data_IF_958710395448
#
_entry.id   IF_958710395448
#
_cell.length_a   1.000
_cell.length_b   1.000
_cell.length_c   1.000
_cell.angle_alpha   90.00
_cell.angle_beta   90.00
_cell.angle_gamma   90.00
#
_symmetry.space_group_name_H-M   'P 1'
#
loop_
_entity.id
_entity.type
_entity.pdbx_description
1 polymer ?
#
# COMPACT_ATOMS: atom_id res chain seq x y z
N UNK A 1 -20.68 -48.44 2.52
CA UNK A 1 -22.32 -47.90 2.45
C UNK A 1 -22.38 -46.44 3.11
N UNK A 2 -23.01 -45.51 1.72
CA UNK A 2 -23.07 -44.42 1.89
C UNK A 2 -24.37 -44.14 2.81
N UNK A 3 -24.28 -43.52 3.82
CA UNK A 3 -25.58 -43.12 5.35
C UNK A 3 -26.38 -42.47 3.75
N UNK A 4 -27.62 -42.38 3.72
CA UNK A 4 -28.59 -42.03 3.59
C UNK A 4 -28.67 -40.14 4.70
N UNK A 5 -29.14 -39.13 4.10
CA UNK A 5 -28.77 -38.19 5.17
C UNK A 5 -30.56 -37.80 4.66
N UNK A 6 -31.13 -38.57 5.82
CA UNK A 6 -32.64 -37.97 6.03
C UNK A 6 -32.96 -37.25 7.12
N UNK A 7 -32.01 -37.46 8.22
CA UNK A 7 -32.47 -37.13 9.61
C UNK A 7 -31.58 -35.69 9.77
N UNK A 8 -31.22 -34.81 8.78
CA UNK A 8 -30.16 -33.61 9.44
C UNK A 8 -31.35 -32.64 10.00
N UNK A 9 -32.27 -32.91 11.24
CA UNK A 9 -33.01 -31.51 11.84
C UNK A 9 -32.27 -30.37 11.62
N UNK A 10 -33.41 -29.37 11.52
CA UNK A 10 -33.26 -28.11 10.92
C UNK A 10 -32.59 -26.86 12.07
N UNK A 11 -31.48 -27.49 12.25
CA UNK A 11 -30.52 -26.90 14.08
C UNK A 11 -29.31 -26.35 13.11
N UNK A 12 -28.89 -26.56 12.08
CA UNK A 12 -27.67 -26.29 11.82
C UNK A 12 -27.75 -24.58 11.56
N UNK A 13 -29.07 -23.83 11.50
CA UNK A 13 -28.83 -22.29 11.63
C UNK A 13 -27.91 -21.97 12.34
N UNK A 14 -26.97 -22.46 13.24
CA UNK A 14 -26.38 -22.05 14.55
C UNK A 14 -24.46 -22.26 14.36
N UNK A 15 -24.29 -23.10 12.99
CA UNK A 15 -22.94 -22.92 13.05
C UNK A 15 -22.33 -21.56 12.20
N UNK A 16 -21.62 -20.96 12.85
CA UNK A 16 -20.90 -19.67 12.11
C UNK A 16 -20.11 -20.35 10.91
N UNK A 17 -19.57 -20.10 9.94
CA UNK A 17 -19.18 -20.14 8.90
C UNK A 17 -17.79 -20.35 8.86
N UNK A 18 -17.04 -19.20 10.46
CA UNK A 18 -15.86 -19.26 10.49
C UNK A 18 -15.83 -20.62 11.55
N UNK A 19 -16.33 -21.40 12.31
CA UNK A 19 -16.34 -21.94 13.14
C UNK A 19 -16.12 -23.39 12.17
N UNK A 20 -17.08 -23.78 11.15
CA UNK A 20 -16.69 -24.99 10.24
C UNK A 20 -15.70 -24.67 9.33
N UNK A 21 -14.90 -23.31 9.01
CA UNK A 21 -13.60 -23.17 8.63
C UNK A 21 -12.55 -23.59 9.85
N UNK A 22 -12.75 -23.53 11.14
CA UNK A 22 -11.63 -23.94 12.15
C UNK A 22 -11.83 -25.55 12.47
N UNK A 23 -12.99 -26.17 12.28
CA UNK A 23 -13.43 -27.50 12.35
C UNK A 23 -12.97 -28.21 11.12
N UNK A 24 -12.35 -27.31 10.10
CA UNK A 24 -12.06 -28.07 8.85
C UNK A 24 -13.17 -29.07 8.27
N UNK A 25 -14.90 -28.54 8.63
CA UNK A 25 -16.08 -29.33 8.11
C UNK A 25 -16.52 -28.33 6.91
N UNK A 26 -16.39 -27.37 6.15
CA UNK A 26 -17.28 -26.44 5.74
C UNK A 26 -18.06 -27.22 4.58
N UNK A 27 -17.29 -27.49 3.72
CA UNK A 27 -17.79 -28.29 2.30
C UNK A 27 -18.36 -29.98 2.90
N UNK A 28 -18.54 -30.54 4.21
CA UNK A 28 -19.25 -31.13 4.61
C UNK A 28 -20.38 -30.77 4.84
N UNK A 29 -20.47 -29.61 5.61
CA UNK A 29 -21.64 -29.06 5.78
C UNK A 29 -22.50 -28.30 4.95
N UNK A 30 -21.84 -27.55 4.24
CA UNK A 30 -22.62 -26.83 3.12
C UNK A 30 -22.14 -27.93 1.71
N UNK A 31 -22.90 -28.96 1.38
CA UNK A 31 -22.91 -29.95 0.78
C UNK A 31 -23.28 -29.21 -0.81
N UNK A 32 -24.55 -28.28 -0.91
CA UNK A 32 -24.24 -27.70 -1.91
C UNK A 32 -23.88 -26.45 -2.40
N UNK A 33 -23.54 -25.75 -3.70
CA UNK A 33 -22.42 -25.08 -4.10
C UNK A 33 -23.39 -23.79 -3.38
N UNK A 34 -24.74 -23.68 -3.97
CA UNK A 34 -25.56 -22.12 -3.78
C UNK A 34 -25.63 -21.80 -2.11
N UNK A 35 -25.76 -23.04 -1.08
CA UNK A 35 -26.14 -22.91 -0.16
C UNK A 35 -24.67 -22.48 0.71
N UNK A 36 -23.79 -23.21 0.37
CA UNK A 36 -22.11 -22.46 0.75
C UNK A 36 -22.03 -21.10 0.35
N UNK A 37 -22.19 -20.46 -0.95
CA UNK A 37 -22.32 -19.34 -1.45
C UNK A 37 -23.46 -18.51 -0.45
N UNK A 38 -24.42 -18.68 -0.12
CA UNK A 38 -25.27 -18.10 0.54
C UNK A 38 -24.89 -17.64 2.31
N UNK A 39 -24.07 -18.92 2.50
CA UNK A 39 -23.18 -18.57 3.86
C UNK A 39 -21.64 -17.73 3.50
N UNK A 40 -21.39 -17.73 2.69
CA UNK A 40 -19.92 -17.28 2.71
C UNK A 40 -20.63 -15.87 1.97
N UNK A 41 -21.86 -15.18 1.68
CA UNK A 41 -22.38 -13.77 1.28
C UNK A 41 -22.28 -13.06 3.00
N UNK A 42 -22.27 -13.49 3.64
CA UNK A 42 -22.84 -13.03 5.13
C UNK A 42 -21.60 -13.38 6.35
N UNK A 43 -20.73 -13.52 5.96
CA UNK A 43 -19.05 -13.70 6.55
C UNK A 43 -18.26 -12.78 5.85
N UNK A 44 -17.48 -12.36 7.10
CA UNK A 44 -15.98 -11.54 6.73
C UNK A 44 -15.19 -12.52 7.24
N UNK A 45 -14.27 -12.78 5.97
CA UNK A 45 -13.13 -13.97 6.52
C UNK A 45 -11.92 -13.01 6.93
N UNK A 46 -11.01 -13.81 7.50
CA UNK A 46 -9.45 -13.57 7.51
C UNK A 46 -8.80 -14.07 6.29
N UNK A 47 -7.98 -13.36 5.55
CA UNK A 47 -7.07 -14.08 4.88
C UNK A 47 -6.51 -15.50 5.15
N UNK A 48 -6.24 -16.29 6.28
CA UNK A 48 -6.10 -17.24 6.60
C UNK A 48 -7.57 -18.34 6.60
N UNK A 49 -8.63 -17.88 6.89
CA UNK A 49 -10.19 -18.50 6.39
C UNK A 49 -10.01 -18.32 4.97
N UNK A 50 -10.13 -17.48 3.98
CA UNK A 50 -10.06 -17.11 2.65
C UNK A 50 -9.25 -18.28 2.11
N UNK A 51 -8.09 -18.31 2.58
CA UNK A 51 -6.91 -19.33 1.73
C UNK A 51 -7.27 -20.58 2.23
N UNK A 52 -8.14 -21.10 2.89
CA UNK A 52 -8.52 -21.95 3.01
C UNK A 52 -9.70 -22.50 2.48
N UNK A 53 -10.36 -21.89 2.58
CA UNK A 53 -12.15 -21.92 1.55
C UNK A 53 -11.53 -22.03 0.08
N UNK A 54 -10.49 -21.32 -0.62
CA UNK A 54 -10.05 -21.49 -1.78
C UNK A 54 -9.42 -22.25 -2.09
N UNK A 55 -8.57 -22.85 -1.64
CA UNK A 55 -7.83 -24.15 -1.57
C UNK A 55 -8.30 -25.30 -1.44
N UNK A 56 -9.48 -25.36 -0.31
CA UNK A 56 -10.75 -26.27 -0.93
C UNK A 56 -11.29 -26.63 -1.67
N UNK A 57 -12.07 -25.37 -1.86
CA UNK A 57 -12.99 -25.39 -3.02
C UNK A 57 -12.95 -26.29 -4.47
N UNK A 58 -11.93 -26.05 -4.97
CA UNK A 58 -10.69 -27.02 -6.16
C UNK A 58 -10.65 -28.29 -5.73
N UNK A 59 -10.98 -29.04 -4.66
CA UNK A 59 -11.21 -30.13 -4.71
C UNK A 59 -13.03 -30.71 -5.19
N UNK A 60 -13.72 -30.20 -4.60
CA UNK A 60 -15.07 -30.25 -4.68
C UNK A 60 -15.90 -29.82 -6.50
N UNK A 61 -15.47 -28.44 -6.28
CA UNK A 61 -16.00 -27.69 -7.84
C UNK A 61 -15.02 -27.37 -8.81
N UNK A 62 -15.44 -27.38 -9.82
CA UNK A 62 -15.29 -26.86 -11.09
C UNK A 62 -14.17 -25.78 -10.72
N UNK A 63 -13.40 -24.92 -11.66
CA UNK A 63 -12.85 -23.44 -12.14
C UNK A 63 -13.76 -22.69 -12.17
N UNK A 64 -14.95 -22.77 -12.61
CA UNK A 64 -15.98 -22.11 -12.67
C UNK A 64 -16.79 -21.59 -11.05
N UNK A 65 -17.29 -22.56 -10.95
CA UNK A 65 -17.69 -22.94 -9.18
C UNK A 65 -16.67 -22.30 -8.35
N UNK A 66 -15.63 -22.31 -8.26
CA UNK A 66 -14.35 -22.23 -7.44
C UNK A 66 -14.36 -20.37 -7.44
N UNK A 67 -14.70 -19.93 -8.67
CA UNK A 67 -14.52 -18.87 -9.14
C UNK A 67 -15.95 -17.95 -8.27
N UNK A 68 -16.97 -18.61 -8.52
CA UNK A 68 -18.00 -18.13 -7.83
C UNK A 68 -18.36 -17.48 -6.64
N UNK A 69 -17.40 -19.32 -5.93
CA UNK A 69 -17.38 -19.25 -4.26
C UNK A 69 -16.59 -17.91 -3.84
N UNK A 70 -15.21 -17.82 -4.29
CA UNK A 70 -14.34 -17.01 -4.63
C UNK A 70 -14.95 -15.31 -4.34
N UNK A 71 -15.73 -15.32 -5.41
CA UNK A 71 -16.43 -13.58 -5.83
C UNK A 71 -17.66 -13.60 -4.47
N UNK A 72 -17.61 -14.77 -3.60
CA UNK A 72 -19.06 -14.25 -2.95
C UNK A 72 -18.35 -14.27 -0.98
N UNK A 73 -17.16 -14.46 -1.27
CA UNK A 73 -16.50 -14.48 -0.20
C UNK A 73 -16.06 -12.48 0.18
N UNK A 74 -16.07 -11.72 1.29
CA UNK A 74 -15.60 -10.63 1.89
C UNK A 74 -14.07 -11.47 3.02
N UNK A 75 -13.75 -10.55 2.44
CA UNK A 75 -12.18 -10.52 2.69
C UNK A 75 -11.65 -9.96 3.22
N UNK A 76 -11.19 -9.76 4.98
CA UNK A 76 -10.67 -8.67 5.74
C UNK A 76 -8.84 -9.10 5.16
N UNK A 77 -8.53 -8.23 4.32
CA UNK A 77 -7.03 -8.33 3.96
C UNK A 77 -5.90 -7.61 5.21
N UNK A 78 -6.49 -7.01 6.39
CA UNK A 78 -5.88 -6.27 6.99
C UNK A 78 -4.48 -5.89 6.79
N UNK A 79 -3.47 -5.99 7.68
CA UNK A 79 -2.13 -5.02 7.14
C UNK A 79 -0.78 -6.12 7.02
N UNK A 80 -0.73 -7.33 6.43
CA UNK A 80 0.15 -8.35 6.44
C UNK A 80 0.07 -8.44 5.10
N UNK A 81 1.32 -8.26 4.43
CA UNK A 81 2.00 -8.08 2.78
C UNK A 81 1.76 -9.86 2.52
N UNK A 82 2.66 -10.39 3.81
CA UNK A 82 2.96 -11.81 3.14
C UNK A 82 1.84 -13.05 3.61
N UNK A 83 0.85 -12.72 4.02
CA UNK A 83 -0.71 -13.29 3.84
C UNK A 83 -1.28 -12.73 2.34
N UNK A 84 -1.18 -11.68 1.83
CA UNK A 84 -2.12 -11.23 0.81
C UNK A 84 -1.47 -12.06 -0.35
N UNK A 85 -0.02 -12.09 -0.25
CA UNK A 85 1.27 -12.99 -1.20
C UNK A 85 0.54 -14.57 -1.11
N UNK A 86 0.22 -14.40 0.29
CA UNK A 86 -0.31 -16.14 0.28
C UNK A 86 -1.50 -16.50 -0.36
N UNK A 87 -2.43 -15.13 0.11
CA UNK A 87 -4.30 -15.43 -0.77
C UNK A 87 -3.57 -15.37 -2.37
N UNK A 88 -3.02 -14.59 -2.70
CA UNK A 88 -2.76 -14.62 -3.84
C UNK A 88 -1.95 -15.55 -4.89
N UNK A 89 -1.36 -16.23 -4.07
CA UNK A 89 -0.51 -17.88 -4.69
C UNK A 89 -1.75 -18.94 -4.75
N UNK A 90 -2.63 -18.81 -3.87
CA UNK A 90 -3.86 -19.97 -3.76
C UNK A 90 -4.77 -19.39 -5.02
N UNK A 91 -4.88 -18.21 -5.02
CA UNK A 91 -5.72 -17.65 -6.30
C UNK A 91 -5.25 -18.37 -7.69
N UNK A 92 -4.37 -18.15 -7.67
CA UNK A 92 -3.22 -18.44 -9.11
C UNK A 92 -3.64 -19.88 -9.41
N UNK A 93 -3.49 -20.77 -8.07
CA UNK A 93 -3.38 -22.31 -8.42
C UNK A 93 -4.80 -22.93 -8.15
N UNK A 94 -5.71 -22.23 -7.58
CA UNK A 94 -7.69 -22.49 -7.74
C UNK A 94 -7.55 -22.48 -8.84
N UNK A 95 -7.39 -20.62 -9.42
CA UNK A 95 -8.23 -20.29 -10.65
C UNK A 95 -7.38 -20.52 -11.95
N UNK A 96 -5.62 -21.04 -11.89
CA UNK A 96 -4.75 -21.08 -12.88
C UNK A 96 -4.81 -20.33 -13.57
N UNK A 97 -4.50 -18.88 -13.02
CA UNK A 97 -4.32 -17.64 -13.62
C UNK A 97 -3.11 -16.91 -13.00
N UNK A 98 -2.05 -17.29 -13.80
CA UNK A 98 -1.04 -16.58 -13.43
C UNK A 98 -0.78 -14.89 -13.26
N UNK A 99 -1.89 -14.01 -13.59
CA UNK A 99 -1.87 -12.84 -12.93
C UNK A 99 -1.62 -12.72 -11.39
N UNK A 100 -2.10 -13.49 -10.78
CA UNK A 100 -2.08 -13.28 -9.59
C UNK A 100 -0.75 -13.47 -9.11
N UNK A 101 -0.30 -14.26 -9.05
CA UNK A 101 1.47 -14.79 -9.16
C UNK A 101 2.13 -13.36 -9.71
N UNK A 102 2.14 -12.90 -10.72
CA UNK A 102 2.79 -11.40 -11.19
C UNK A 102 2.33 -10.57 -9.57
N UNK A 103 1.19 -10.32 -9.66
CA UNK A 103 0.64 -9.22 -8.65
C UNK A 103 1.27 -9.48 -7.03
N UNK A 104 1.46 -10.55 -6.90
CA UNK A 104 1.74 -10.97 -5.39
C UNK A 104 3.84 -10.44 -5.13
N UNK A 105 4.61 -10.76 -6.46
CA UNK A 105 6.09 -10.97 -7.21
C UNK A 105 5.98 -9.20 -6.80
N UNK A 106 5.27 -8.66 -7.59
CA UNK A 106 5.32 -6.77 -7.63
C UNK A 106 5.00 -6.53 -6.30
N UNK A 107 4.14 -7.10 -5.41
CA UNK A 107 3.67 -6.84 -3.79
C UNK A 107 5.05 -7.27 -3.04
N UNK A 108 5.84 -8.19 -3.42
CA UNK A 108 6.87 -8.66 -2.47
C UNK A 108 8.39 -7.67 -2.95
N UNK A 109 8.76 -7.54 -4.52
CA UNK A 109 9.52 -6.77 -4.71
C UNK A 109 8.79 -5.20 -4.19
N UNK A 110 8.28 -4.90 -3.97
CA UNK A 110 7.53 -3.18 -3.05
C UNK A 110 7.93 -3.27 -2.06
N UNK A 111 7.87 -4.64 -1.06
CA UNK A 111 8.06 -4.59 -0.02
C UNK A 111 9.38 -4.87 0.36
N UNK A 112 9.82 -5.42 -0.56
CA UNK A 112 11.70 -5.40 -0.42
C UNK A 112 12.17 -4.34 -0.76
N UNK A 113 11.57 -3.17 -1.85
CA UNK A 113 12.33 -2.23 -1.71
C UNK A 113 12.42 -0.97 -0.65
N UNK A 114 10.97 -0.99 -0.11
CA UNK A 114 10.43 -0.38 0.73
C UNK A 114 11.76 -0.71 2.35
N UNK A 115 11.77 -1.87 2.31
CA UNK A 115 12.70 -2.02 3.34
C UNK A 115 14.08 -2.03 3.09
N UNK A 116 14.75 -1.72 1.47
CA UNK A 116 15.90 -0.95 1.20
C UNK A 116 15.96 0.32 1.48
N UNK A 117 14.92 0.99 1.22
CA UNK A 117 15.23 2.46 1.21
C UNK A 117 14.54 3.04 2.43
N UNK A 118 13.67 2.55 3.59
CA UNK A 118 13.90 2.93 4.84
C UNK A 118 14.11 1.79 6.03
N UNK A 119 15.33 1.54 6.24
CA UNK A 119 15.87 0.07 6.66
C UNK A 119 15.29 0.61 8.20
N UNK A 120 15.49 2.13 8.99
CA UNK A 120 15.53 2.84 9.84
C UNK A 120 14.13 2.16 10.49
N UNK A 121 12.69 2.30 8.93
CA UNK A 121 11.10 2.49 9.46
C UNK A 121 10.82 0.28 9.45
N UNK A 122 11.37 -0.57 9.14
CA UNK A 122 11.54 -1.71 8.87
C UNK A 122 12.17 -2.06 10.73
N UNK A 123 13.16 -1.46 11.20
CA UNK A 123 13.39 -2.04 12.69
C UNK A 123 12.89 -1.43 13.57
N UNK A 124 11.84 -0.34 13.71
CA UNK A 124 11.32 -0.32 14.62
C UNK A 124 9.43 -0.73 14.53
N UNK A 125 8.53 -1.10 13.57
CA UNK A 125 7.89 -1.67 13.18
C UNK A 125 7.68 -3.13 13.38
N UNK A 126 8.83 -4.10 13.42
CA UNK A 126 9.15 -4.99 14.22
C UNK A 126 9.38 -5.32 15.19
N UNK A 127 9.93 -4.34 15.85
CA UNK A 127 10.47 -4.51 17.44
C UNK A 127 9.29 -3.57 18.43
N UNK A 128 8.38 -2.64 17.69
CA UNK A 128 7.04 -2.83 18.57
C UNK A 128 5.90 -3.99 18.79
N UNK A 129 5.93 -4.14 17.41
CA UNK A 129 4.78 -5.02 17.17
C UNK A 129 5.30 -6.34 18.16
N UNK A 130 6.38 -6.91 17.71
CA UNK A 130 7.01 -8.37 18.49
C UNK A 130 6.85 -8.15 20.25
N UNK A 131 7.33 -6.52 20.52
CA UNK A 131 6.96 -6.19 21.99
C UNK A 131 5.62 -6.12 22.40
N UNK A 132 4.61 -5.31 21.46
CA UNK A 132 3.36 -5.56 22.09
C UNK A 132 2.79 -7.26 21.96
N UNK A 133 2.91 -7.88 20.98
CA UNK A 133 2.56 -9.47 20.86
C UNK A 133 3.13 -10.02 21.74
N UNK A 134 4.19 -10.03 22.58
CA UNK A 134 4.77 -10.72 23.92
C UNK A 134 4.13 -10.36 24.96
N UNK A 135 4.15 -9.25 25.39
CA UNK A 135 3.41 -8.24 26.09
C UNK A 135 1.96 -8.93 26.65
N UNK A 136 1.05 -8.99 24.49
CA UNK A 136 -0.23 -9.59 25.20
C UNK A 136 -0.32 -10.89 25.22
N UNK A 137 0.88 -11.65 24.66
CA UNK A 137 0.31 -13.03 25.14
C UNK A 137 0.80 -13.61 26.94
N UNK A 138 1.92 -12.39 27.37
CA UNK A 138 2.51 -13.05 28.21
C UNK A 138 1.14 -12.63 29.60
N UNK A 139 0.07 -11.51 29.25
CA UNK A 139 -0.79 -10.67 29.88
C UNK A 139 -2.11 -11.96 29.66
N UNK A 140 -2.08 -12.91 28.67
CA UNK A 140 -2.81 -13.60 28.45
C UNK A 140 -2.80 -15.00 28.89
N UNK A 141 -1.19 -15.71 29.15
CA UNK A 141 -0.94 -16.52 29.94
C UNK A 141 -1.03 -16.37 31.34
N UNK A 142 -0.99 -15.00 32.18
CA UNK A 142 -1.15 -14.43 33.11
C UNK A 142 -2.80 -14.36 33.75
N UNK A 143 -3.16 -16.03 34.07
CA UNK A 143 -4.71 -16.09 34.27
C UNK A 143 -5.45 -15.45 35.62
N UNK A 144 -5.15 -14.06 35.71
CA UNK A 144 -5.85 -13.23 36.61
C UNK A 144 -6.97 -12.33 35.86
N UNK A 145 -6.81 -12.14 34.81
CA UNK A 145 -7.83 -11.11 34.22
C UNK A 145 -8.92 -12.00 33.32
N UNK A 146 -9.25 -13.47 33.16
CA UNK A 146 -10.44 -13.88 33.51
C UNK A 146 -11.39 -13.70 34.09
N UNK A 147 -10.92 -13.42 35.39
CA UNK A 147 -11.45 -13.36 37.10
C UNK A 147 -12.16 -11.79 37.18
N UNK A 148 -11.71 -10.55 36.19
CA UNK A 148 -12.25 -9.50 36.02
C UNK A 148 -12.21 -8.14 35.53
N UNK A 149 -13.32 -8.53 34.35
CA UNK A 149 -13.30 -7.50 32.97
C UNK A 149 -13.27 -5.92 33.09
N UNK A 150 -13.58 -5.76 34.72
CA UNK A 150 -13.75 -4.14 34.90
C UNK A 150 -12.09 -3.68 35.08
N UNK A 151 -11.52 -4.54 35.41
CA UNK A 151 -9.62 -4.01 35.16
C UNK A 151 -8.99 -4.01 33.66
N UNK A 152 -9.44 -4.91 32.58
CA UNK A 152 -9.24 -4.85 31.47
C UNK A 152 -10.15 -3.45 30.61
N UNK A 153 -11.51 -3.62 31.06
CA UNK A 153 -11.99 -2.15 30.26
C UNK A 153 -11.19 -1.00 31.08
N UNK A 154 -10.85 -0.98 31.97
CA UNK A 154 -9.67 0.23 32.88
C UNK A 154 -8.22 0.31 31.54
N UNK A 155 -7.76 -0.27 31.65
CA UNK A 155 -6.80 -0.50 31.04
C UNK A 155 -6.61 -0.34 29.36
N UNK A 156 -7.92 -0.23 28.90
CA UNK A 156 -8.54 0.25 27.58
C UNK A 156 -8.14 0.95 27.27
N UNK A 157 -9.71 1.88 28.40
CA UNK A 157 -9.91 3.18 28.50
C UNK A 157 -8.37 3.85 28.86
N UNK A 158 -7.61 3.58 29.16
CA UNK A 158 -5.84 4.27 29.67
C UNK A 158 -5.18 4.17 28.35
N UNK A 159 -4.99 3.47 27.65
CA UNK A 159 -4.66 3.04 26.10
C UNK A 159 -5.25 4.18 25.10
N UNK A 160 -6.63 4.18 25.28
CA UNK A 160 -6.93 5.26 24.48
C UNK A 160 -6.98 6.64 24.62
N UNK A 161 -6.33 6.86 25.92
CA UNK A 161 -6.22 8.27 26.39
C UNK A 161 -4.78 8.39 25.89
N UNK A 162 -3.66 8.15 25.74
CA UNK A 162 -1.91 7.52 25.69
C UNK A 162 -2.27 7.88 23.91
N UNK A 163 -3.11 6.88 23.15
CA UNK A 163 -3.07 7.44 21.80
C UNK A 163 -3.30 8.49 21.57
N UNK A 164 -4.75 9.13 22.16
CA UNK A 164 -5.09 10.33 21.72
C UNK A 164 -4.09 11.54 22.25
N UNK A 165 -3.53 11.72 22.83
CA UNK A 165 -2.10 12.50 23.82
C UNK A 165 -0.93 12.92 22.52
N UNK A 166 -0.72 11.53 22.01
CA UNK A 166 0.28 11.85 21.02
C UNK A 166 -0.19 12.77 19.54
N UNK A 167 -1.30 13.05 19.28
CA UNK A 167 -2.05 13.77 18.61
C UNK A 167 -1.80 15.19 18.83
N UNK A 168 -1.67 15.34 20.18
CA UNK A 168 -1.82 16.98 20.31
C UNK A 168 -0.35 17.45 20.47
N UNK A 169 0.92 16.88 20.64
CA UNK A 169 1.95 17.01 20.90
C UNK A 169 2.62 17.42 19.34
N UNK A 170 1.83 16.70 18.66
CA UNK A 170 3.04 16.99 16.70
C UNK A 170 2.41 18.74 16.64
N UNK A 171 1.07 19.34 16.84
CA UNK A 171 0.94 20.50 16.54
C UNK A 171 1.54 21.75 17.68
N UNK A 172 2.46 21.02 18.59
CA UNK A 172 3.23 22.33 18.75
C UNK A 172 4.88 22.04 19.01
N UNK A 173 5.06 20.96 18.14
CA UNK A 173 6.54 21.13 17.90
C UNK A 173 6.78 22.36 16.30
N UNK A 174 6.29 22.71 15.87
CA UNK A 174 6.62 23.99 14.89
C UNK A 174 7.03 25.23 15.33
N UNK A 175 7.09 25.57 16.50
CA UNK A 175 6.98 26.85 16.97
C UNK A 175 8.24 26.88 18.25
N UNK A 176 9.20 26.68 17.46
CA UNK A 176 10.54 27.14 18.87
C UNK A 176 11.82 26.77 17.83
N UNK A 177 12.48 26.82 17.05
CA UNK A 177 13.51 27.13 16.62
C UNK A 177 14.29 27.84 15.99
N UNK A 178 14.31 29.27 16.07
CA UNK A 178 15.17 30.24 15.74
C UNK A 178 15.54 30.51 16.90
N UNK A 179 17.05 30.37 17.18
CA UNK A 179 18.18 31.42 17.55
C UNK A 179 19.46 30.50 18.09
N UNK A 180 20.58 30.90 17.36
CA UNK A 180 22.09 31.12 17.97
C UNK A 180 22.68 29.96 17.35
N UNK A 181 24.06 30.34 17.00
CA UNK A 181 25.25 29.25 16.78
C UNK A 181 26.01 29.86 15.44
N UNK A 182 26.81 30.61 15.37
CA UNK A 182 27.44 30.65 13.91
C UNK A 182 28.69 29.79 14.42
N UNK A 183 28.90 28.79 13.53
CA UNK A 183 29.93 28.38 13.22
C UNK A 183 31.13 28.27 11.90
N UNK A 184 32.35 29.13 11.83
CA UNK A 184 33.04 29.10 11.15
C UNK A 184 33.75 27.94 10.69
N UNK A 185 33.27 27.71 9.77
CA UNK A 185 34.13 26.10 8.80
C UNK A 185 35.16 26.96 8.22
N UNK A 186 36.51 26.38 8.19
CA UNK A 186 37.37 26.52 7.59
C UNK A 186 37.52 25.41 6.57
N UNK A 187 37.50 26.02 4.84
CA UNK A 187 37.44 25.08 4.01
C UNK A 187 39.00 24.57 3.80
N UNK A 188 38.77 23.00 3.76
CA UNK A 188 39.67 22.64 3.71
C UNK A 188 39.70 22.06 2.28
N UNK A 189 40.51 22.65 1.05
CA UNK A 189 40.85 22.34 -0.37
C UNK A 189 40.89 20.88 -0.48
N UNK A 190 39.64 19.67 -1.57
CA UNK A 190 39.94 19.19 -1.76
C UNK A 190 41.02 18.54 -2.73
N UNK A 191 41.46 17.42 -3.31
CA UNK A 191 42.91 17.26 -3.81
C UNK A 191 42.78 17.30 -5.12
N UNK A 192 43.80 17.84 -6.40
CA UNK A 192 43.42 18.17 -7.74
C UNK A 192 43.69 16.73 -8.24
N UNK A 193 42.68 15.81 -8.95
CA UNK A 193 42.49 15.19 -9.76
C UNK A 193 42.89 15.70 -10.99
N UNK A 194 43.96 15.18 -11.65
CA UNK A 194 44.24 15.93 -13.34
C UNK A 194 44.05 14.46 -13.87
N UNK A 195 42.51 14.92 -14.24
CA UNK A 195 42.36 13.63 -15.68
C UNK A 195 41.69 15.03 -16.69
N UNK A 196 42.32 14.70 -17.74
CA UNK A 196 42.50 14.80 -19.17
C UNK A 196 41.30 14.68 -19.84
N UNK A 197 39.89 14.98 -19.42
CA UNK A 197 39.16 14.29 -20.59
C UNK A 197 38.66 15.99 -20.90
N UNK A 198 38.72 15.49 -22.64
CA UNK A 198 38.25 16.49 -23.63
C UNK A 198 36.72 16.40 -23.32
N UNK A 199 35.52 16.98 -22.51
CA UNK A 199 34.86 17.55 -22.57
C UNK A 199 34.57 18.60 -23.33
N UNK A 200 33.97 18.58 -24.31
CA UNK A 200 33.07 19.92 -24.89
C UNK A 200 32.49 21.09 -24.42
N UNK A 201 32.96 21.78 -24.11
CA UNK A 201 32.04 22.76 -22.72
C UNK A 201 31.04 23.06 -23.69
N UNK A 202 29.51 22.34 -24.29
CA UNK A 202 28.53 23.13 -24.97
C UNK A 202 27.88 24.81 -24.00
N UNK A 203 28.49 25.67 -24.53
CA UNK A 203 28.31 27.20 -23.83
C UNK A 203 26.63 27.13 -23.60
N UNK A 204 26.54 27.65 -22.31
CA UNK A 204 25.33 27.80 -22.02
C UNK A 204 24.38 28.41 -22.60
N UNK A 205 23.15 27.75 -22.35
CA UNK A 205 22.12 28.64 -23.49
C UNK A 205 21.17 29.34 -22.40
N UNK A 206 21.18 30.08 -22.68
CA UNK A 206 20.03 31.38 -22.15
C UNK A 206 18.55 30.76 -22.20
N UNK A 207 18.19 29.82 -22.46
CA UNK A 207 17.29 28.94 -22.04
C UNK A 207 16.17 28.97 -20.59
N UNK A 208 17.41 29.02 -19.52
CA UNK A 208 17.33 28.73 -18.17
C UNK A 208 16.42 29.81 -17.41
N UNK A 209 16.85 31.08 -17.92
CA UNK A 209 15.60 31.78 -17.52
C UNK A 209 14.28 31.78 -17.69
N UNK A 210 13.84 31.64 -18.87
CA UNK A 210 12.59 31.75 -19.42
C UNK A 210 11.71 30.68 -18.78
N UNK A 211 11.77 29.53 -18.62
CA UNK A 211 10.72 28.57 -18.12
C UNK A 211 11.39 28.83 -16.59
N UNK A 212 11.65 28.88 -15.88
CA UNK A 212 12.00 29.47 -14.47
C UNK A 212 11.01 30.69 -14.22
N UNK A 213 10.69 31.14 -15.04
CA UNK A 213 10.22 32.85 -14.97
C UNK A 213 8.65 32.10 -15.08
N UNK A 214 8.34 30.99 -16.09
CA UNK A 214 7.31 30.62 -16.70
C UNK A 214 6.57 30.05 -15.06
N UNK A 215 7.71 29.21 -14.70
CA UNK A 215 6.82 28.31 -13.69
C UNK A 215 6.81 29.09 -12.25
N UNK A 216 7.10 30.52 -11.75
CA UNK A 216 7.01 31.23 -10.74
C UNK A 216 6.14 31.82 -10.86
N UNK A 217 5.50 32.07 -12.23
CA UNK A 217 4.12 32.57 -12.61
C UNK A 217 3.01 31.81 -12.14
N UNK A 218 2.62 30.74 -12.21
CA UNK A 218 2.11 29.68 -12.11
C UNK A 218 1.55 29.23 -10.49
N UNK A 219 0.82 29.98 -9.93
CA UNK A 219 0.15 29.32 -8.36
C UNK A 219 0.27 28.15 -8.11
N UNK A 220 0.70 27.59 -7.28
CA UNK A 220 0.39 26.37 -7.01
C UNK A 220 -0.61 25.69 -6.40
N UNK A 221 -1.56 25.23 -6.93
CA UNK A 221 -2.84 24.37 -6.70
C UNK A 221 -3.07 23.63 -7.72
N UNK A 222 -4.10 22.18 -7.01
CA UNK A 222 -4.39 21.35 -7.41
C UNK A 222 -5.40 21.83 -8.46
N UNK A 223 -5.47 20.78 -10.07
CA UNK A 223 -6.45 21.12 -10.83
C UNK A 223 -5.59 21.08 -11.98
N UNK A 224 -6.49 20.61 -12.83
CA UNK A 224 -6.05 20.02 -14.19
C UNK A 224 -5.35 20.83 -14.97
N UNK A 225 -5.77 22.20 -14.99
CA UNK A 225 -4.86 23.31 -16.18
C UNK A 225 -3.54 23.67 -15.42
N UNK A 226 -3.16 23.71 -14.20
CA UNK A 226 -2.20 24.02 -13.27
C UNK A 226 -1.11 23.33 -13.32
N UNK A 227 -2.10 21.69 -13.10
CA UNK A 227 -1.29 20.63 -13.47
C UNK A 227 -0.44 20.24 -15.29
N UNK A 228 -0.98 20.44 -15.98
CA UNK A 228 -1.00 20.26 -17.04
C UNK A 228 -0.02 21.36 -18.09
N UNK A 229 -0.06 22.29 -16.82
CA UNK A 229 1.10 24.07 -17.80
C UNK A 229 2.19 23.70 -16.67
N UNK A 230 2.64 23.39 -15.77
CA UNK A 230 3.81 22.64 -15.01
C UNK A 230 4.20 21.01 -15.72
N UNK A 231 3.69 19.87 -15.82
CA UNK A 231 4.00 18.90 -16.60
C UNK A 231 4.55 19.01 -18.07
N UNK A 232 3.69 20.39 -18.27
CA UNK A 232 4.73 20.34 -20.15
C UNK A 232 6.38 21.35 -19.75
N UNK A 233 6.15 22.09 -18.60
CA UNK A 233 7.53 22.77 -18.44
C UNK A 233 8.59 21.72 -18.38
N UNK A 234 8.18 20.96 -17.57
CA UNK A 234 9.07 19.92 -17.28
C UNK A 234 9.38 18.41 -18.28
N UNK A 235 8.44 18.43 -18.52
CA UNK A 235 8.84 17.86 -20.01
C UNK A 235 9.85 18.18 -21.05
N UNK A 236 9.32 19.29 -21.30
CA UNK A 236 10.98 20.26 -22.36
C UNK A 236 11.65 20.51 -21.43
N UNK A 237 11.68 21.09 -20.21
CA UNK A 237 13.29 20.49 -19.72
C UNK A 237 13.77 19.26 -19.64
N UNK A 238 13.30 18.72 -19.51
CA UNK A 238 13.79 17.12 -19.71
C UNK A 238 14.74 16.67 -20.70
N UNK A 239 13.33 17.14 -21.89
CA UNK A 239 14.37 17.20 -23.56
C UNK A 239 15.30 18.05 -23.90
N UNK A 240 15.09 19.49 -22.98
CA UNK A 240 16.27 20.02 -22.97
C UNK A 240 17.48 19.93 -22.34
N UNK A 241 17.45 18.51 -21.66
CA UNK A 241 18.27 18.53 -20.20
C UNK A 241 18.95 20.15 -19.55
N UNK A 242 17.69 20.73 -19.47
CA UNK A 242 17.69 21.54 -18.85
C UNK A 242 17.49 21.44 -17.15
N UNK A 243 18.45 20.91 -16.46
CA UNK A 243 18.46 20.08 -14.74
C UNK A 243 18.31 21.63 -13.75
N UNK A 244 18.55 22.57 -14.07
CA UNK A 244 18.36 23.91 -13.18
C UNK A 244 16.90 24.24 -13.26
N UNK A 245 15.58 24.06 -14.22
CA UNK A 245 14.54 24.53 -13.94
C UNK A 245 14.06 22.84 -13.50
N UNK A 246 14.38 21.75 -13.73
CA UNK A 246 13.70 20.86 -12.45
C UNK A 246 14.25 20.72 -11.31
N UNK A 247 15.27 21.04 -10.75
CA UNK A 247 15.55 20.86 -9.40
C UNK A 247 14.60 22.58 -8.66
N UNK A 248 14.91 23.42 -9.63
CA UNK A 248 13.82 24.44 -9.08
C UNK A 248 11.93 24.26 -8.53
N UNK A 249 11.91 23.23 -10.00
CA UNK A 249 10.80 22.44 -9.47
C UNK A 249 10.21 21.96 -8.43
N UNK A 250 11.16 21.08 -8.42
CA UNK A 250 11.46 19.78 -6.80
C UNK A 250 11.38 20.82 -5.77
N UNK A 251 12.36 21.99 -5.52
CA UNK A 251 12.61 22.74 -4.46
C UNK A 251 11.68 23.58 -4.07
N UNK A 252 10.66 23.71 -5.20
CA UNK A 252 9.49 24.57 -4.56
C UNK A 252 8.11 23.68 -4.94
N UNK A 253 7.88 22.53 -4.73
CA UNK A 253 7.05 21.53 -4.82
C UNK A 253 6.39 21.55 -5.79
N UNK A 254 6.38 22.16 -6.87
CA UNK A 254 5.63 21.53 -7.83
C UNK A 254 5.19 20.36 -8.16
N UNK A 255 6.25 20.03 -7.91
CA UNK A 255 5.92 18.11 -7.83
C UNK A 255 5.13 17.65 -7.48
N UNK A 256 4.41 18.28 -6.69
CA UNK A 256 3.97 17.37 -5.44
C UNK A 256 2.17 18.32 -5.85
N UNK A 257 1.67 18.45 -7.38
CA UNK A 257 0.61 19.45 -7.79
C UNK A 257 0.01 18.10 -8.22
N UNK A 258 -1.57 17.85 -8.13
CA UNK A 258 -2.27 16.76 -8.39
C UNK A 258 -3.24 17.69 -9.18
N UNK A 259 -3.88 16.59 -10.07
CA UNK A 259 -4.68 17.09 -11.17
C UNK A 259 -5.85 16.24 -10.36
N UNK A 260 -7.20 16.88 -10.94
CA UNK A 260 -8.84 16.28 -11.12
C UNK A 260 -9.24 15.03 -10.94
N UNK A 261 -7.81 14.37 -11.28
CA UNK A 261 -8.10 12.70 -10.66
C UNK A 261 -7.14 12.01 -9.24
N UNK A 262 -6.78 12.92 -8.58
CA UNK A 262 -5.90 13.05 -7.72
C UNK A 262 -4.28 12.73 -8.01
N UNK A 263 -4.27 12.26 -9.35
CA UNK A 263 -2.96 12.05 -9.98
C UNK A 263 -1.99 13.18 -9.68
N UNK A 264 -0.40 13.04 -9.10
CA UNK A 264 0.84 13.69 -9.45
C UNK A 264 1.75 13.41 -10.38
N UNK A 265 2.41 14.20 -11.07
CA UNK A 265 3.03 14.28 -12.51
C UNK A 265 3.85 12.79 -12.57
N UNK A 266 4.32 11.94 -11.43
CA UNK A 266 4.72 10.95 -11.77
C UNK A 266 4.00 9.85 -12.52
N UNK A 267 2.44 9.87 -11.76
CA UNK A 267 1.32 8.80 -12.50
C UNK A 267 1.16 9.64 -13.74
N UNK A 268 1.32 10.33 -14.11
CA UNK A 268 1.48 10.99 -15.80
C UNK A 268 1.93 10.52 -16.68
N UNK A 269 3.50 10.92 -16.33
CA UNK A 269 4.75 9.97 -16.94
C UNK A 269 4.53 8.55 -16.84
N UNK A 270 4.29 8.18 -16.07
CA UNK A 270 4.07 6.48 -16.04
C UNK A 270 2.94 5.85 -16.92
N UNK A 271 1.66 6.73 -17.12
CA UNK A 271 0.69 6.28 -18.08
C UNK A 271 1.20 6.50 -19.10
N UNK A 272 2.17 7.54 -19.75
CA UNK A 272 2.42 7.52 -21.05
C UNK A 272 3.48 6.69 -21.17
N UNK A 273 4.17 6.50 -20.59
CA UNK A 273 5.17 5.08 -20.39
C UNK A 273 6.54 5.41 -20.95
N UNK A 274 6.81 7.01 -20.39
CA UNK A 274 7.63 7.73 -20.42
C UNK A 274 9.17 7.28 -19.58
N UNK A 275 9.41 5.79 -19.27
CA UNK A 275 9.86 5.29 -18.18
C UNK A 275 11.34 5.87 -17.84
N UNK A 276 12.16 6.66 -19.19
CA UNK A 276 13.19 7.74 -19.09
C UNK A 276 12.97 8.35 -18.13
N UNK A 277 12.23 9.34 -18.58
CA UNK A 277 11.94 10.84 -17.82
C UNK A 277 11.32 10.40 -16.33
N UNK A 278 10.86 9.30 -16.17
CA UNK A 278 10.63 8.98 -15.25
C UNK A 278 11.45 8.10 -13.94
N UNK A 279 12.61 7.72 -14.76
CA UNK A 279 13.96 7.22 -13.69
C UNK A 279 14.87 8.97 -13.90
N UNK A 280 14.31 9.63 -14.16
CA UNK A 280 15.30 10.60 -14.24
C UNK A 280 14.66 11.77 -13.21
N UNK A 281 13.43 11.76 -13.36
CA UNK A 281 12.99 12.53 -12.33
C UNK A 281 12.58 11.78 -10.50
N UNK A 282 13.02 10.61 -10.55
CA UNK A 282 13.76 9.94 -9.24
C UNK A 282 14.91 9.80 -9.10
N UNK A 283 15.70 9.99 -10.00
CA UNK A 283 17.23 10.85 -9.78
C UNK A 283 17.29 11.89 -9.60
N UNK A 284 16.82 12.85 -9.70
CA UNK A 284 17.10 14.20 -9.05
C UNK A 284 16.02 14.61 -7.64
N UNK A 285 15.45 13.45 -7.28
CA UNK A 285 14.84 13.69 -5.67
C UNK A 285 13.23 13.72 -5.69
N UNK A 286 12.74 13.51 -6.96
CA UNK A 286 11.29 13.65 -6.18
C UNK A 286 10.63 12.21 -6.27
N UNK A 287 9.72 12.32 -5.03
CA UNK A 287 9.41 11.23 -4.01
C UNK A 287 8.61 10.70 -5.18
N UNK A 288 8.96 9.00 -5.37
CA UNK A 288 7.93 8.36 -5.67
C UNK A 288 7.49 7.92 -4.80
N UNK A 289 7.06 7.75 -3.41
CA UNK A 289 6.19 7.17 -2.54
C UNK A 289 4.86 7.42 -2.88
N UNK A 290 4.43 9.06 -2.87
CA UNK A 290 3.14 9.34 -3.26
C UNK A 290 2.46 8.89 -4.57
N UNK A 291 3.64 8.40 -5.70
CA UNK A 291 3.34 7.76 -6.74
C UNK A 291 2.95 6.36 -6.60
N UNK A 292 3.56 5.76 -5.58
CA UNK A 292 3.15 3.91 -5.37
C UNK A 292 1.50 3.97 -4.36
N UNK A 293 2.11 5.13 -3.19
CA UNK A 293 0.48 4.82 -2.22
C UNK A 293 -0.76 5.04 -3.67
N UNK A 294 -1.07 5.89 -4.18
CA UNK A 294 -1.87 6.25 -5.22
C UNK A 294 -1.76 5.05 -6.31
N UNK A 295 -1.09 4.53 -6.99
CA UNK A 295 -1.11 3.85 -7.88
C UNK A 295 -1.48 2.38 -7.27
N UNK A 296 -1.44 1.95 -5.61
CA UNK A 296 -1.63 0.98 -5.26
C UNK A 296 -3.16 1.26 -5.01
N UNK A 297 -3.51 2.07 -4.33
CA UNK A 297 -5.13 2.90 -3.56
C UNK A 297 -5.93 2.24 -5.50
N UNK A 298 -5.40 2.97 -6.44
CA UNK A 298 -6.24 2.62 -7.92
C UNK A 298 -6.34 1.45 -8.24
N UNK A 299 -4.93 0.39 -8.13
CA UNK A 299 -5.71 -0.41 -8.27
C UNK A 299 -6.24 -1.44 -7.84
N UNK A 300 -6.58 -1.20 -6.30
CA UNK A 300 -6.70 -1.59 -5.30
C UNK A 300 -8.77 -1.07 -5.36
N UNK A 301 -8.94 0.25 -5.69
CA UNK A 301 -10.39 0.65 -6.29
C UNK A 301 -10.89 0.07 -7.44
N UNK A 302 -9.80 0.15 -8.34
CA UNK A 302 -10.35 -0.97 -9.75
C UNK A 302 -10.66 -2.53 -8.77
N UNK A 303 -9.88 -3.14 -8.32
CA UNK A 303 -10.22 -4.06 -7.93
C UNK A 303 -11.37 -4.75 -7.35
N UNK A 304 -11.67 -3.58 -6.46
CA UNK A 304 -13.00 -3.27 -5.60
C UNK A 304 -14.40 -3.14 -6.36
N UNK A 305 -14.24 -2.08 -7.64
CA UNK A 305 -14.90 -1.71 -8.05
C UNK A 305 -15.28 -2.67 -8.87
N UNK A 306 -14.38 -3.67 -9.87
CA UNK A 306 -14.74 -4.95 -10.50
C UNK A 306 -15.40 -5.84 -9.64
N UNK A 307 -14.97 -5.68 -8.23
CA UNK A 307 -16.28 -7.02 -7.41
C UNK A 307 -17.33 -6.38 -7.58
N UNK A 308 -17.51 -5.35 -7.57
CA UNK A 308 -18.98 -4.19 -7.79
C UNK A 308 -19.08 -4.47 -9.21
N UNK A 309 -18.56 -4.01 -10.39
CA UNK A 309 -18.84 -4.59 -11.24
C UNK A 309 -19.60 -5.74 -11.90
N UNK A 310 -19.03 -6.84 -11.17
CA UNK A 310 -19.14 -8.59 -11.36
C UNK A 310 -20.73 -8.74 -10.44
N UNK A 311 -21.16 -7.47 -9.11
CA UNK A 311 -22.15 -7.89 -8.60
C UNK A 311 -23.54 -7.37 -9.91
N UNK A 312 -23.33 -6.64 -10.61
CA UNK A 312 -24.33 -6.56 -11.21
C UNK A 312 -24.71 -6.92 -12.85
N UNK A 313 -24.07 -8.05 -12.86
CA UNK A 313 -24.24 -9.22 -13.27
C UNK A 313 -24.20 -10.81 -12.77
#
# INVERSE_FOLDING_TARGET
MKSTPSDFSSDWSLQSVPQCIFNDTLFEVFDDKNTLIGALQNATLTIEQANYVFDESKKYYSIGDCFDIIRSCDVDLGNKPDLVCMLLNTLCDTLQFDLFKKIGHIIQDFENMLIACHPKLSRKNSLNLASIIDKSRQNAENTEYARNPSKLNKQISNLHKLGSRTEIDEKNAFVLMEDEGSIKVERVNPPKSNSSVKTTVQKGNPSNSANIDKLSKIEIKNGYRTFYDVYEILQNAYKENDENVINYAIDNNYTNILNDAEENLLHQIARRGDTEFLKYMHKKGMDITLFFIVSVKRVWDKLSSVTFLLTLF
#
